data_IF_410833194222
#
_entry.id   IF_410833194222
#
_cell.length_a   1.000
_cell.length_b   1.000
_cell.length_c   1.000
_cell.angle_alpha   90.00
_cell.angle_beta   90.00
_cell.angle_gamma   90.00
#
_symmetry.space_group_name_H-M   'P 1'
#
loop_
_entity.id
_entity.type
_entity.pdbx_description
1 polymer ?
#
# COMPACT_ATOMS: atom_id res chain seq x y z
N UNK A 1 -62.29 24.43 47.95
CA UNK A 1 -61.49 22.82 48.03
C UNK A 1 -60.39 23.74 47.51
N UNK A 2 -59.33 23.10 48.47
CA UNK A 2 -58.05 24.01 48.10
C UNK A 2 -57.44 22.68 47.19
N UNK A 3 -56.68 23.20 46.21
CA UNK A 3 -56.04 22.22 45.58
C UNK A 3 -54.54 22.44 45.98
N UNK A 4 -54.06 20.90 47.26
CA UNK A 4 -52.63 21.13 47.43
C UNK A 4 -51.78 20.52 46.17
N UNK A 5 -50.98 21.59 45.30
CA UNK A 5 -50.09 21.32 44.17
C UNK A 5 -48.52 20.41 44.89
N UNK A 6 -48.15 19.25 44.42
CA UNK A 6 -47.29 18.63 44.90
C UNK A 6 -46.10 19.07 44.51
N UNK A 7 -45.79 19.70 45.25
CA UNK A 7 -43.87 20.67 45.03
C UNK A 7 -43.29 19.78 45.33
N UNK A 8 -43.26 18.65 46.38
CA UNK A 8 -42.13 17.69 46.70
C UNK A 8 -42.14 16.99 45.26
N UNK A 9 -42.59 16.53 44.64
CA UNK A 9 -42.65 15.63 43.27
C UNK A 9 -41.95 16.41 42.23
N UNK A 10 -42.10 17.56 41.65
CA UNK A 10 -41.66 17.82 40.85
C UNK A 10 -39.81 18.18 41.47
N UNK A 11 -39.60 18.80 42.32
CA UNK A 11 -38.15 18.81 43.13
C UNK A 11 -37.34 17.25 42.84
N UNK A 12 -37.98 16.12 43.55
CA UNK A 12 -37.64 15.35 43.76
C UNK A 12 -37.31 14.50 42.09
N UNK A 13 -38.00 14.64 40.71
CA UNK A 13 -37.59 14.82 39.56
C UNK A 13 -36.87 15.13 39.23
N UNK A 14 -36.45 16.22 39.34
CA UNK A 14 -35.56 17.45 38.87
C UNK A 14 -34.12 17.22 40.15
N UNK A 15 -34.35 16.73 40.93
CA UNK A 15 -32.89 16.09 41.90
C UNK A 15 -32.39 14.91 41.15
N UNK A 16 -33.10 14.03 40.73
CA UNK A 16 -32.96 12.53 40.28
C UNK A 16 -31.94 12.63 38.57
N UNK A 17 -33.05 13.65 37.87
CA UNK A 17 -32.21 14.06 36.34
C UNK A 17 -30.94 14.88 36.99
N UNK A 18 -30.77 15.72 37.47
CA UNK A 18 -29.58 16.31 37.81
C UNK A 18 -28.24 15.39 38.37
N UNK A 19 -28.78 14.57 39.41
CA UNK A 19 -28.08 12.94 39.32
C UNK A 19 -27.77 12.22 38.67
N UNK A 20 -28.67 12.09 37.21
CA UNK A 20 -28.39 11.35 36.15
C UNK A 20 -27.32 11.61 35.18
N UNK A 21 -27.32 12.96 34.82
CA UNK A 21 -27.06 14.07 34.41
C UNK A 21 -25.23 14.00 35.01
N UNK A 22 -24.77 14.07 35.91
CA UNK A 22 -23.86 14.05 36.85
C UNK A 22 -23.26 12.83 36.20
N UNK A 23 -24.11 11.94 36.98
CA UNK A 23 -23.81 10.39 36.62
C UNK A 23 -23.16 10.13 35.55
N UNK A 24 -24.03 10.77 34.18
CA UNK A 24 -23.57 10.29 32.75
C UNK A 24 -22.40 10.72 32.46
N UNK A 25 -22.42 12.01 33.31
CA UNK A 25 -20.89 13.14 32.89
C UNK A 25 -19.79 12.58 33.41
N UNK A 26 -20.10 11.93 34.42
CA UNK A 26 -18.54 11.62 35.25
C UNK A 26 -18.37 10.08 34.67
N UNK A 27 -18.81 9.86 34.07
CA UNK A 27 -18.71 7.86 33.47
C UNK A 27 -18.78 8.34 32.36
N UNK A 28 -19.07 9.55 31.50
CA UNK A 28 -17.94 9.90 30.00
C UNK A 28 -16.93 10.51 29.89
N UNK A 29 -16.21 11.01 31.26
CA UNK A 29 -14.92 11.52 31.45
C UNK A 29 -13.83 10.66 31.84
N UNK A 30 -14.77 9.76 32.92
CA UNK A 30 -13.71 8.77 33.53
C UNK A 30 -13.60 7.56 32.12
N UNK A 31 -13.87 7.26 31.01
CA UNK A 31 -14.05 6.38 29.80
C UNK A 31 -13.09 7.45 28.59
N UNK A 32 -13.41 8.67 28.81
CA UNK A 32 -12.60 9.57 27.92
C UNK A 32 -11.08 9.77 28.37
N UNK A 33 -10.98 9.59 29.61
CA UNK A 33 -9.39 9.76 30.35
C UNK A 33 -8.46 8.39 29.71
N UNK A 34 -8.96 7.18 29.29
CA UNK A 34 -8.49 5.91 29.36
C UNK A 34 -8.65 6.21 27.63
N UNK A 35 -9.01 6.86 26.89
CA UNK A 35 -9.19 6.66 25.27
C UNK A 35 -7.74 7.87 25.32
N UNK A 36 -7.78 9.05 25.75
CA UNK A 36 -6.68 9.59 25.91
C UNK A 36 -5.21 8.91 25.93
N UNK A 37 -5.12 8.36 27.27
CA UNK A 37 -4.04 8.15 27.64
C UNK A 37 -3.65 6.54 26.43
N UNK A 38 -4.88 5.90 26.01
CA UNK A 38 -4.41 4.75 24.97
C UNK A 38 -3.94 5.72 23.53
N UNK A 39 -4.65 7.05 23.36
CA UNK A 39 -3.97 7.73 21.97
C UNK A 39 -2.77 8.07 22.10
N UNK A 40 -2.20 8.81 23.34
CA UNK A 40 -1.02 8.88 23.44
C UNK A 40 0.29 7.77 23.49
N UNK A 41 -0.47 6.88 23.84
CA UNK A 41 0.52 5.60 23.95
C UNK A 41 0.97 5.29 22.69
N UNK A 42 -0.74 5.03 21.98
CA UNK A 42 -0.47 4.28 20.61
C UNK A 42 0.10 5.29 19.38
N UNK A 43 0.21 6.77 19.72
CA UNK A 43 1.04 7.97 18.64
C UNK A 43 2.26 7.51 18.88
N UNK A 44 2.44 7.93 20.74
CA UNK A 44 3.73 7.20 20.66
C UNK A 44 4.66 6.11 20.17
N UNK A 45 4.19 4.85 20.31
CA UNK A 45 4.74 3.88 19.82
C UNK A 45 4.85 3.66 18.14
N UNK A 46 4.12 4.15 17.17
CA UNK A 46 3.64 4.33 15.97
C UNK A 46 4.73 5.03 15.54
N UNK A 47 5.15 6.61 16.21
CA UNK A 47 6.04 7.54 15.81
C UNK A 47 7.35 6.63 15.42
N UNK A 48 7.32 6.13 16.64
CA UNK A 48 8.61 5.61 16.98
C UNK A 48 9.22 4.06 16.26
N UNK A 49 7.70 3.25 15.68
CA UNK A 49 8.06 2.05 15.12
C UNK A 49 9.46 2.20 14.37
N UNK A 50 9.63 0.78 14.62
CA UNK A 50 11.04 0.53 13.09
C UNK A 50 10.16 -0.40 12.26
N UNK A 51 11.01 0.01 10.68
CA UNK A 51 10.18 -1.51 9.58
C UNK A 51 10.81 -2.31 9.54
N UNK A 52 11.24 -3.21 10.01
CA UNK A 52 12.36 -4.42 9.47
C UNK A 52 11.73 -5.36 8.37
N UNK A 53 12.60 -5.36 7.41
CA UNK A 53 12.35 -6.33 6.03
C UNK A 53 12.90 -7.03 5.62
N UNK A 54 13.22 -8.20 4.86
CA UNK A 54 14.10 -8.67 4.18
C UNK A 54 14.46 -7.93 3.10
N UNK A 55 15.75 -7.87 2.79
CA UNK A 55 16.43 -6.82 1.75
C UNK A 55 16.05 -7.55 0.78
N UNK A 56 15.91 -7.13 -0.73
CA UNK A 56 15.82 -7.84 -1.66
C UNK A 56 17.26 -7.64 -2.57
N UNK A 57 17.98 -6.72 -2.10
CA UNK A 57 19.68 -7.09 -2.69
C UNK A 57 20.79 -7.67 -1.44
N UNK A 58 21.59 -7.76 -1.97
CA UNK A 58 22.85 -8.26 -1.24
C UNK A 58 24.01 -7.61 -2.04
N UNK A 59 25.18 -7.00 -1.34
CA UNK A 59 24.90 -6.04 -0.30
C UNK A 59 23.59 -5.48 -0.06
N UNK A 60 23.49 -4.85 1.33
CA UNK A 60 22.32 -3.80 1.62
C UNK A 60 23.14 -2.63 1.60
N UNK A 61 22.88 -1.68 1.42
CA UNK A 61 23.34 0.09 2.03
C UNK A 61 22.87 0.07 3.39
N UNK A 62 23.91 0.90 4.30
CA UNK A 62 23.23 1.37 5.31
C UNK A 62 22.02 1.78 5.86
N UNK A 63 21.17 1.96 6.70
CA UNK A 63 20.19 3.02 7.30
C UNK A 63 18.68 2.19 6.57
N UNK A 64 17.77 3.17 6.49
CA UNK A 64 16.36 2.80 6.27
C UNK A 64 16.21 3.96 4.37
N UNK A 65 14.96 3.24 4.05
CA UNK A 65 14.60 3.96 2.61
C UNK A 65 14.03 5.09 2.93
N UNK A 66 13.60 5.33 4.17
CA UNK A 66 13.14 6.12 4.47
C UNK A 66 14.00 7.92 4.84
N UNK A 67 15.09 7.29 5.58
CA UNK A 67 16.09 8.29 5.36
C UNK A 67 17.10 8.86 4.04
N UNK A 68 17.08 7.47 3.07
CA UNK A 68 17.40 8.18 2.02
C UNK A 68 16.50 8.96 1.25
N UNK A 69 15.44 8.58 0.74
CA UNK A 69 14.31 9.30 -0.05
C UNK A 69 14.09 10.38 0.62
N UNK A 70 14.12 11.32 2.10
CA UNK A 70 13.98 12.14 2.41
C UNK A 70 14.89 13.63 1.84
N UNK A 71 16.15 13.45 1.54
CA UNK A 71 17.47 13.92 1.07
C UNK A 71 16.77 14.33 -0.46
N UNK A 72 15.88 13.34 -1.41
CA UNK A 72 15.73 13.47 -2.46
C UNK A 72 14.43 14.36 -2.97
N UNK A 73 13.33 13.85 -1.46
CA UNK A 73 12.13 14.47 -1.87
C UNK A 73 11.83 15.85 -2.16
N UNK A 74 12.55 17.21 -1.69
CA UNK A 74 12.68 18.21 -2.76
C UNK A 74 12.93 18.61 -4.07
N UNK A 75 13.76 17.64 -4.42
CA UNK A 75 14.02 17.47 -6.16
C UNK A 75 12.68 17.09 -6.34
N UNK A 76 12.24 15.68 -6.16
CA UNK A 76 10.81 14.77 -6.34
C UNK A 76 10.07 15.96 -6.55
N UNK A 77 9.59 16.79 -5.51
CA UNK A 77 8.32 17.76 -5.05
C UNK A 77 8.69 18.47 -6.54
N UNK A 78 9.79 19.24 -6.92
CA UNK A 78 10.31 20.38 -7.41
C UNK A 78 9.65 20.37 -9.21
N UNK A 79 9.99 18.62 -9.65
CA UNK A 79 10.03 18.01 -10.79
C UNK A 79 8.42 17.74 -11.06
N UNK A 80 7.91 17.41 -9.86
CA UNK A 80 6.26 17.32 -10.17
C UNK A 80 5.86 18.63 -10.04
N UNK A 81 5.74 19.67 -9.44
CA UNK A 81 4.90 20.86 -9.92
C UNK A 81 5.51 21.44 -11.28
N UNK A 82 7.08 21.48 -11.38
CA UNK A 82 7.71 22.17 -12.74
C UNK A 82 7.09 21.70 -14.01
N UNK A 83 6.89 20.34 -13.78
CA UNK A 83 6.03 19.53 -15.57
C UNK A 83 4.69 19.93 -15.60
N UNK A 84 4.75 20.19 -17.09
CA UNK A 84 3.49 20.98 -17.63
C UNK A 84 2.52 19.46 -17.47
N UNK A 85 1.10 19.47 -17.82
CA UNK A 85 0.64 18.45 -18.10
C UNK A 85 0.12 17.80 -19.21
N UNK A 86 0.63 16.64 -19.81
CA UNK A 86 0.88 16.13 -21.31
C UNK A 86 -1.20 16.57 -21.38
N UNK A 87 -1.41 16.58 -22.75
CA UNK A 87 -2.09 15.97 -23.13
C UNK A 87 -3.10 15.20 -22.73
N UNK A 88 -4.21 15.28 -22.67
CA UNK A 88 -5.24 13.84 -22.76
C UNK A 88 -4.86 12.27 -23.29
N UNK A 89 -4.59 12.89 -24.67
CA UNK A 89 -3.92 12.28 -25.75
C UNK A 89 -2.88 11.36 -25.52
N UNK A 90 -1.96 12.38 -25.28
CA UNK A 90 -0.59 11.82 -24.91
C UNK A 90 -0.09 10.86 -23.25
N UNK A 91 -1.44 11.54 -22.45
CA UNK A 91 -1.09 11.13 -21.23
C UNK A 91 -1.78 9.55 -21.68
N UNK A 92 -2.81 8.97 -22.16
CA UNK A 92 -4.27 7.97 -22.12
C UNK A 92 -2.53 6.80 -22.91
N UNK A 93 -1.85 7.77 -24.45
CA UNK A 93 -1.21 6.53 -24.53
C UNK A 93 0.23 6.17 -24.06
N UNK A 94 0.57 7.30 -23.28
CA UNK A 94 1.89 6.97 -22.62
C UNK A 94 1.71 5.96 -21.47
N UNK A 95 0.20 5.92 -20.50
CA UNK A 95 -0.23 5.00 -20.05
C UNK A 95 -0.46 3.59 -20.59
N UNK A 96 -0.68 3.54 -21.22
CA UNK A 96 -1.09 2.64 -22.62
C UNK A 96 -0.05 1.70 -23.24
N UNK A 97 1.32 2.10 -23.00
CA UNK A 97 2.49 2.18 -23.75
C UNK A 97 3.34 1.15 -21.85
N UNK A 98 3.06 2.07 -21.02
CA UNK A 98 3.29 1.78 -19.56
C UNK A 98 2.89 0.49 -19.35
N UNK A 99 1.30 0.42 -19.81
CA UNK A 99 0.82 -0.80 -18.75
C UNK A 99 0.86 -1.75 -19.70
N UNK A 100 1.51 -1.85 -20.93
CA UNK A 100 1.81 -3.30 -21.69
C UNK A 100 0.58 -3.55 -22.78
N UNK A 101 -0.43 -2.37 -23.24
CA UNK A 101 -1.07 -2.28 -23.90
C UNK A 101 -1.04 -1.41 -25.38
N UNK A 102 0.39 -0.94 -25.62
CA UNK A 102 0.83 -1.11 -26.89
C UNK A 102 2.00 -0.81 -26.90
N UNK A 103 2.61 -1.17 -28.10
CA UNK A 103 3.99 -1.04 -28.12
C UNK A 103 4.56 -0.03 -28.18
N UNK A 104 6.03 0.38 -27.90
CA UNK A 104 6.78 1.29 -27.10
C UNK A 104 7.18 2.06 -28.62
N UNK A 105 7.41 1.92 -29.71
CA UNK A 105 6.64 2.53 -30.72
C UNK A 105 5.88 3.71 -31.18
N UNK A 106 4.57 3.59 -30.01
CA UNK A 106 3.59 4.39 -29.95
C UNK A 106 3.69 5.29 -29.12
N UNK A 107 5.23 5.54 -28.28
CA UNK A 107 5.17 6.31 -27.29
C UNK A 107 5.73 7.54 -27.72
N UNK A 108 4.96 8.65 -27.11
CA UNK A 108 4.88 9.76 -27.34
C UNK A 108 6.01 10.33 -26.95
N UNK A 109 6.44 11.95 -27.68
CA UNK A 109 8.31 12.49 -27.34
C UNK A 109 7.84 13.10 -25.97
N UNK A 110 6.98 13.30 -25.66
CA UNK A 110 7.15 14.20 -24.44
C UNK A 110 7.08 13.22 -23.64
N UNK A 111 6.53 11.97 -23.72
CA UNK A 111 6.79 11.08 -22.12
C UNK A 111 8.09 10.73 -22.18
N UNK A 112 8.79 10.26 -23.24
CA UNK A 112 10.38 9.89 -23.69
C UNK A 112 11.20 10.99 -23.09
N UNK A 113 10.87 12.12 -23.74
CA UNK A 113 11.72 13.29 -23.04
C UNK A 113 11.79 13.70 -21.23
N UNK A 114 10.74 13.23 -21.00
CA UNK A 114 10.23 13.71 -19.52
C UNK A 114 10.52 12.03 -18.60
N UNK A 115 10.92 10.72 -19.58
CA UNK A 115 11.94 10.16 -18.59
C UNK A 115 13.15 10.21 -18.57
N UNK A 116 13.61 11.05 -19.77
CA UNK A 116 15.06 11.15 -19.80
C UNK A 116 15.34 12.18 -19.33
N UNK A 117 14.77 12.71 -18.57
CA UNK A 117 15.21 14.48 -17.71
C UNK A 117 14.95 13.63 -16.38
N UNK A 118 14.25 12.83 -15.60
CA UNK A 118 13.89 12.22 -14.39
C UNK A 118 14.30 11.33 -13.85
N UNK A 119 14.95 10.55 -15.29
CA UNK A 119 15.71 8.94 -15.16
C UNK A 119 17.17 9.09 -14.04
N UNK A 120 17.95 10.56 -13.72
CA UNK A 120 18.92 10.37 -13.16
C UNK A 120 18.22 10.17 -11.28
N UNK A 121 17.39 11.07 -11.12
CA UNK A 121 16.07 11.22 -9.96
C UNK A 121 15.40 10.13 -9.34
N UNK A 122 14.98 9.07 -10.73
CA UNK A 122 14.91 7.84 -10.35
C UNK A 122 15.06 7.17 -10.00
N UNK A 123 16.25 7.01 -10.40
CA UNK A 123 17.22 5.56 -10.40
C UNK A 123 17.91 5.83 -8.52
N UNK A 124 18.13 7.28 -8.34
CA UNK A 124 18.35 7.56 -7.10
C UNK A 124 17.20 6.92 -6.03
N UNK A 125 15.68 7.45 -6.50
CA UNK A 125 14.91 6.62 -5.17
C UNK A 125 15.16 4.97 -5.46
N UNK A 126 14.68 4.66 -6.55
CA UNK A 126 15.35 3.05 -6.61
C UNK A 126 16.05 2.63 -6.01
N UNK A 127 17.18 2.99 -5.94
CA UNK A 127 18.80 2.33 -5.23
C UNK A 127 18.63 2.86 -3.45
N UNK A 128 17.60 3.86 -3.50
CA UNK A 128 17.19 4.11 -1.79
C UNK A 128 16.61 2.26 -1.33
N UNK A 129 15.70 1.93 -2.03
CA UNK A 129 15.09 0.87 -1.46
C UNK A 129 16.17 -0.31 -1.27
N UNK A 130 17.62 -0.46 -1.68
CA UNK A 130 18.67 -1.01 -1.22
C UNK A 130 18.44 -0.87 0.09
N UNK A 131 18.42 -0.39 0.98
CA UNK A 131 18.43 -0.12 2.29
C UNK A 131 18.20 -1.72 2.89
N UNK A 132 18.84 -1.15 4.44
CA UNK A 132 18.86 -2.36 5.54
C UNK A 132 17.53 -2.47 5.32
N UNK A 133 16.88 -1.50 5.94
CA UNK A 133 15.07 -1.21 6.66
C UNK A 133 14.59 -0.49 6.17
N UNK A 134 13.52 -0.75 5.76
CA UNK A 134 12.10 0.09 5.37
C UNK A 134 11.65 1.29 5.84
N UNK A 135 10.34 1.84 5.42
CA UNK A 135 10.05 3.16 6.33
C UNK A 135 10.23 4.01 5.77
N UNK A 136 9.38 4.99 6.02
CA UNK A 136 9.25 6.39 5.09
C UNK A 136 9.59 7.50 5.26
N UNK A 137 9.68 8.15 4.69
CA UNK A 137 10.01 9.51 5.51
C UNK A 137 9.16 10.09 5.91
N UNK A 138 9.59 10.94 7.38
CA UNK A 138 8.90 11.67 8.05
C UNK A 138 7.37 12.31 7.33
N UNK A 139 7.73 12.71 6.66
CA UNK A 139 6.43 13.72 5.56
C UNK A 139 5.49 13.17 4.80
N UNK A 140 5.83 11.40 5.20
CA UNK A 140 5.10 10.69 4.09
C UNK A 140 4.22 10.01 5.15
N UNK A 141 4.38 9.84 6.22
CA UNK A 141 3.64 9.01 7.71
C UNK A 141 2.94 9.44 8.09
N UNK A 142 1.16 8.67 8.34
CA UNK A 142 0.26 9.64 8.67
C UNK A 142 0.20 9.89 9.91
N UNK A 143 1.43 9.90 10.96
CA UNK A 143 1.01 10.36 12.16
C UNK A 143 2.31 11.79 12.00
N UNK A 144 3.01 11.94 11.36
CA UNK A 144 3.59 13.11 11.45
C UNK A 144 3.09 14.87 11.38
N UNK A 145 2.02 14.40 11.29
CA UNK A 145 1.10 16.01 11.20
C UNK A 145 -0.42 15.73 10.27
N UNK A 146 -1.01 17.21 10.33
CA UNK A 146 -2.46 17.86 10.08
C UNK A 146 -2.04 17.78 8.30
N UNK A 147 -0.82 17.74 8.15
CA UNK A 147 -0.39 18.67 6.31
C UNK A 147 -0.81 17.56 5.63
N UNK A 148 -1.81 17.38 5.26
CA UNK A 148 -2.20 16.11 4.33
C UNK A 148 -2.13 16.49 2.55
N UNK A 149 -2.00 17.84 2.18
CA UNK A 149 -1.34 18.31 1.23
C UNK A 149 0.01 18.21 0.89
N UNK A 150 0.55 18.20 1.89
CA UNK A 150 2.15 18.01 1.83
C UNK A 150 2.32 16.27 1.53
N UNK A 151 1.57 15.36 2.35
CA UNK A 151 1.63 14.11 2.46
C UNK A 151 0.94 13.74 0.64
N UNK A 152 0.22 13.90 -0.32
CA UNK A 152 -0.10 13.76 -0.88
C UNK A 152 0.32 14.22 -1.94
N UNK A 153 1.18 15.22 -2.30
CA UNK A 153 2.32 15.73 -3.40
C UNK A 153 3.62 15.02 -3.11
N UNK A 154 4.06 14.22 -2.17
CA UNK A 154 4.91 13.34 -1.80
C UNK A 154 4.95 12.47 -2.58
N UNK A 155 3.28 11.32 -2.01
CA UNK A 155 2.67 10.37 -2.70
C UNK A 155 2.65 10.38 -4.22
N UNK A 156 2.28 11.66 -4.89
CA UNK A 156 2.12 11.47 -5.59
C UNK A 156 3.33 11.46 -6.79
N UNK A 157 4.66 12.25 -6.24
CA UNK A 157 6.03 12.06 -6.90
C UNK A 157 6.51 10.73 -6.39
N UNK A 158 6.53 10.21 -5.68
CA UNK A 158 6.65 8.68 -5.44
C UNK A 158 5.89 7.67 -6.40
N UNK A 159 4.73 8.21 -6.79
CA UNK A 159 3.71 7.49 -7.53
C UNK A 159 4.49 7.48 -9.45
N UNK A 160 4.70 8.72 -9.50
CA UNK A 160 5.16 9.05 -10.74
C UNK A 160 6.74 8.25 -11.19
N UNK A 161 7.47 8.39 -9.44
CA UNK A 161 9.00 7.00 -10.16
C UNK A 161 8.02 5.79 -10.27
N UNK A 162 7.35 5.62 -9.96
CA UNK A 162 6.51 4.14 -10.01
C UNK A 162 6.68 3.90 -11.51
N UNK A 163 5.94 4.69 -12.17
CA UNK A 163 4.93 4.60 -13.63
C UNK A 163 6.31 4.93 -14.04
N UNK A 164 7.37 6.05 -14.08
CA UNK A 164 8.42 6.00 -15.21
C UNK A 164 9.27 5.01 -14.81
N UNK A 165 9.06 3.84 -13.51
CA UNK A 165 10.12 3.01 -14.07
C UNK A 165 9.87 2.11 -14.80
N UNK A 166 8.56 1.77 -14.43
CA UNK A 166 7.65 1.14 -15.34
C UNK A 166 7.93 1.09 -16.84
N UNK A 167 7.71 2.05 -17.33
CA UNK A 167 8.22 2.98 -18.82
C UNK A 167 9.36 2.36 -19.10
N UNK A 168 10.70 2.62 -18.24
CA UNK A 168 12.33 2.71 -18.51
C UNK A 168 12.29 0.96 -18.50
N UNK A 169 11.73 0.42 -17.42
CA UNK A 169 11.64 -1.15 -17.98
C UNK A 169 11.07 -1.73 -19.20
N UNK A 170 10.01 -1.32 -20.13
CA UNK A 170 9.42 -1.31 -21.41
C UNK A 170 10.32 -0.71 -22.33
N UNK A 171 11.23 0.53 -22.34
CA UNK A 171 11.96 0.77 -23.43
C UNK A 171 13.45 -0.45 -22.96
N UNK A 172 13.87 -0.78 -22.25
CA UNK A 172 14.87 -1.61 -21.79
C UNK A 172 14.51 -3.23 -22.56
N UNK A 173 13.21 -3.93 -22.25
CA UNK A 173 12.75 -4.76 -22.82
C UNK A 173 12.77 -4.95 -24.33
N UNK A 174 12.55 -3.49 -24.78
CA UNK A 174 12.24 -3.47 -26.19
C UNK A 174 13.72 -3.28 -27.24
N UNK A 175 14.95 -2.63 -26.40
CA UNK A 175 16.01 -2.70 -26.75
C UNK A 175 16.96 -3.89 -26.85
N UNK A 176 15.91 -5.36 -25.89
CA UNK A 176 16.91 -6.41 -25.78
C UNK A 176 17.60 -6.27 -24.38
N UNK A 177 17.57 -5.19 -23.46
CA UNK A 177 18.02 -5.26 -21.94
C UNK A 177 17.73 -5.94 -21.01
N UNK A 178 17.17 -7.25 -21.43
CA UNK A 178 16.25 -7.87 -20.76
C UNK A 178 16.65 -7.56 -18.75
N UNK A 179 17.93 -7.98 -18.83
CA UNK A 179 18.41 -7.92 -17.42
C UNK A 179 18.60 -7.30 -16.40
N UNK A 180 18.81 -5.63 -17.29
CA UNK A 180 18.80 -4.60 -16.66
C UNK A 180 17.43 -4.00 -16.40
N UNK A 181 16.46 -4.46 -17.59
CA UNK A 181 14.71 -4.42 -16.96
C UNK A 181 14.52 -5.09 -15.84
N UNK A 182 15.08 -6.40 -15.56
CA UNK A 182 14.62 -6.99 -14.82
C UNK A 182 14.68 -6.48 -13.05
N UNK A 183 16.59 -5.82 -13.25
CA UNK A 183 16.88 -4.95 -12.30
C UNK A 183 15.76 -3.56 -11.96
N UNK A 184 15.92 -2.79 -12.56
CA UNK A 184 14.65 -1.72 -12.70
C UNK A 184 13.55 -2.10 -12.21
N UNK A 185 12.59 -3.24 -12.64
CA UNK A 185 11.37 -3.77 -12.25
C UNK A 185 10.96 -4.04 -10.67
N UNK A 186 12.26 -4.57 -10.52
CA UNK A 186 12.32 -5.49 -9.14
C UNK A 186 12.07 -4.51 -8.42
N UNK A 187 13.45 -3.40 -8.43
CA UNK A 187 13.04 -1.93 -7.82
C UNK A 187 11.96 -1.33 -7.70
N UNK A 188 11.31 -1.04 -8.11
CA UNK A 188 9.74 -0.45 -8.80
C UNK A 188 9.31 -1.34 -7.59
N UNK A 189 8.88 -2.46 -7.63
CA UNK A 189 8.08 -3.29 -7.13
C UNK A 189 8.44 -3.34 -5.36
N UNK A 190 10.21 -2.81 -5.48
CA UNK A 190 10.73 -3.04 -4.25
C UNK A 190 10.04 -1.75 -3.53
N UNK A 191 10.41 -0.22 -4.19
CA UNK A 191 9.75 0.64 -4.19
C UNK A 191 8.02 1.16 -3.48
N UNK A 192 7.41 -0.06 -3.98
CA UNK A 192 6.06 -0.41 -3.86
C UNK A 192 5.75 -0.74 -2.81
N UNK A 193 6.97 -1.66 -2.13
CA UNK A 193 6.71 -2.07 -1.30
C UNK A 193 7.12 -1.50 -0.03
N UNK A 194 8.05 -0.37 -0.29
CA UNK A 194 8.39 0.72 0.63
C UNK A 194 7.40 1.54 1.25
N UNK A 195 6.32 1.92 -0.27
CA UNK A 195 5.45 2.79 0.32
C UNK A 195 4.29 2.11 1.37
N UNK A 196 4.18 0.82 1.28
CA UNK A 196 3.26 0.20 2.33
C UNK A 196 3.74 0.27 4.48
N UNK A 197 5.26 0.35 4.13
CA UNK A 197 5.95 0.33 5.25
C UNK A 197 5.79 1.57 6.00
N UNK A 198 4.88 1.65 6.96
CA UNK A 198 4.72 2.95 7.64
C UNK A 198 3.90 4.20 6.76
N UNK A 199 2.80 3.58 6.24
CA UNK A 199 2.42 4.56 5.16
C UNK A 199 0.59 4.13 5.53
N UNK A 200 0.37 3.79 6.05
CA UNK A 200 -1.06 3.18 6.73
C UNK A 200 -1.45 2.66 5.74
N UNK A 201 -2.63 2.47 5.87
CA UNK A 201 -3.74 2.09 4.34
C UNK A 201 -3.26 2.94 3.54
N UNK A 202 -3.51 4.37 3.36
CA UNK A 202 -3.02 4.69 1.96
C UNK A 202 -1.92 4.39 0.99
N UNK A 203 -0.08 3.77 1.84
CA UNK A 203 0.36 3.00 1.71
C UNK A 203 0.20 1.89 1.05
N UNK A 204 -0.34 1.29 1.80
CA UNK A 204 -0.74 -0.16 0.84
C UNK A 204 -1.68 0.02 -0.51
N UNK A 205 -2.26 0.94 -0.90
CA UNK A 205 -2.78 1.15 -1.72
C UNK A 205 -1.99 1.70 -2.83
N UNK A 206 -1.41 2.83 -2.29
CA UNK A 206 -0.44 3.28 -3.14
C UNK A 206 0.47 1.84 -3.57
N UNK A 207 0.62 1.12 -3.16
CA UNK A 207 1.65 0.04 -2.88
C UNK A 207 0.75 -1.31 -3.77
N UNK A 208 -0.09 -1.42 -3.88
CA UNK A 208 -1.05 -1.73 -4.70
C UNK A 208 -1.11 -1.36 -6.31
N UNK A 209 -1.33 -0.30 -6.19
CA UNK A 209 -1.49 0.63 -7.11
C UNK A 209 -0.11 0.40 -8.05
N UNK A 210 1.09 0.45 -7.48
CA UNK A 210 2.32 0.26 -8.07
C UNK A 210 2.93 -1.08 -8.46
N UNK A 211 2.35 -2.10 -7.79
CA UNK A 211 2.44 -3.52 -8.21
C UNK A 211 1.18 -3.52 -9.62
N UNK A 212 0.42 -2.83 -9.78
CA UNK A 212 -0.49 -2.73 -10.75
C UNK A 212 -0.01 -2.46 -11.75
N UNK A 213 0.53 -1.44 -12.16
CA UNK A 213 1.31 -0.25 -12.60
C UNK A 213 2.89 -1.41 -13.42
N UNK A 214 3.40 -1.49 -12.84
CA UNK A 214 4.73 -2.50 -13.25
C UNK A 214 4.33 -4.25 -13.53
N UNK A 215 3.19 -4.27 -12.96
CA UNK A 215 3.03 -6.19 -13.50
C UNK A 215 3.68 -6.78 -14.69
N UNK A 216 2.72 -6.26 -15.76
CA UNK A 216 2.99 -6.61 -17.03
C UNK A 216 4.65 -6.37 -17.54
N UNK A 217 5.33 -5.14 -17.30
CA UNK A 217 6.47 -4.73 -17.87
C UNK A 217 7.54 -5.51 -17.08
N UNK A 218 7.31 -5.91 -15.70
CA UNK A 218 8.32 -6.96 -15.35
C UNK A 218 8.09 -8.00 -15.62
N UNK A 219 7.02 -8.77 -15.72
CA UNK A 219 6.79 -10.13 -16.22
C UNK A 219 7.27 -10.57 -18.02
N UNK A 220 7.25 -9.28 -18.42
CA UNK A 220 7.85 -9.39 -19.82
C UNK A 220 9.22 -9.27 -19.86
N UNK A 221 9.95 -8.52 -19.07
CA UNK A 221 11.03 -8.19 -18.92
C UNK A 221 11.78 -9.59 -18.00
N UNK A 222 10.91 -10.48 -16.83
CA UNK A 222 11.62 -11.60 -16.98
C UNK A 222 11.45 -12.52 -17.82
N UNK A 223 10.30 -12.65 -18.38
CA UNK A 223 10.33 -13.62 -20.16
C UNK A 223 11.49 -13.84 -20.91
N UNK A 224 11.62 -12.29 -21.07
CA UNK A 224 13.04 -12.13 -21.86
C UNK A 224 14.14 -12.02 -21.52
N UNK A 225 14.48 -12.37 -19.93
CA UNK A 225 15.68 -12.54 -19.04
C UNK A 225 16.24 -13.66 -19.45
N UNK A 226 17.85 -13.38 -18.96
CA UNK A 226 18.90 -14.84 -19.10
C UNK A 226 18.30 -15.46 -17.62
N UNK A 227 18.39 -16.65 -17.96
CA UNK A 227 18.25 -17.65 -16.81
C UNK A 227 19.33 -17.26 -15.69
N UNK A 228 20.35 -17.17 -15.46
CA UNK A 228 21.25 -16.89 -14.61
C UNK A 228 20.16 -15.48 -13.75
N UNK A 229 19.83 -14.38 -14.36
CA UNK A 229 19.18 -13.62 -13.96
C UNK A 229 17.68 -13.79 -13.45
N UNK A 230 17.20 -14.54 -13.90
CA UNK A 230 15.76 -14.95 -13.87
C UNK A 230 15.97 -15.79 -12.09
N UNK A 231 16.39 -16.95 -12.19
CA UNK A 231 17.10 -17.68 -10.78
C UNK A 231 17.36 -16.41 -9.55
N UNK A 232 17.87 -15.51 -9.99
CA UNK A 232 18.04 -14.35 -8.83
C UNK A 232 17.23 -13.30 -8.41
N UNK A 233 16.46 -13.09 -9.64
CA UNK A 233 15.21 -12.30 -9.52
C UNK A 233 14.06 -13.33 -8.74
N UNK A 234 13.97 -14.77 -8.67
CA UNK A 234 13.04 -15.37 -7.21
C UNK A 234 13.32 -14.99 -6.22
N UNK A 235 14.52 -15.08 -5.96
CA UNK A 235 15.39 -14.61 -4.55
C UNK A 235 14.87 -13.83 -4.02
N UNK A 236 15.10 -12.69 -5.26
CA UNK A 236 14.88 -11.36 -4.93
C UNK A 236 12.69 -10.90 -4.77
N UNK A 237 12.27 -11.51 -5.63
CA UNK A 237 10.67 -11.50 -5.70
C UNK A 237 10.22 -12.28 -4.26
N UNK A 238 10.79 -13.14 -4.15
CA UNK A 238 10.60 -13.88 -2.84
C UNK A 238 10.38 -13.15 -1.50
N UNK A 239 12.01 -11.95 -1.42
CA UNK A 239 12.19 -11.36 0.12
C UNK A 239 11.11 -10.14 -0.04
N UNK A 240 10.85 -9.92 -1.40
CA UNK A 240 9.98 -8.69 -1.36
C UNK A 240 8.28 -9.27 -1.18
N UNK A 241 7.88 -10.48 -1.25
CA UNK A 241 6.53 -10.66 -0.99
C UNK A 241 6.45 -11.34 0.14
N UNK A 242 7.22 -11.63 0.72
CA UNK A 242 7.38 -11.94 2.50
C UNK A 242 7.76 -10.59 3.21
N UNK A 243 7.70 -9.80 2.84
CA UNK A 243 8.47 -8.13 3.30
C UNK A 243 7.18 -7.19 3.33
N UNK A 244 5.72 -7.41 2.91
CA UNK A 244 4.72 -6.59 3.21
C UNK A 244 4.20 -6.75 4.94
N UNK A 245 4.07 -5.67 4.80
CA UNK A 245 3.46 -4.98 6.60
C UNK A 245 1.61 -5.58 6.64
N UNK A 246 1.20 -6.32 7.61
CA UNK A 246 0.10 -7.17 7.77
C UNK A 246 -1.21 -5.72 7.83
N UNK A 247 -2.26 -6.21 7.32
CA UNK A 247 -3.67 -5.09 7.22
C UNK A 247 -3.44 -3.98 8.41
N UNK A 248 -3.97 -4.81 9.67
CA UNK A 248 -4.38 -4.57 10.45
C UNK A 248 -3.35 -3.90 11.05
N UNK A 249 -1.52 -3.75 10.88
CA UNK A 249 -0.89 -2.77 11.17
C UNK A 249 -1.25 -1.49 10.66
N UNK A 250 -1.10 -1.47 9.25
CA UNK A 250 -1.57 -0.17 8.23
C UNK A 250 -2.68 0.26 8.65
N UNK A 251 -3.75 -0.38 9.09
CA UNK A 251 -5.29 0.25 9.64
C UNK A 251 -5.25 0.63 11.04
N UNK A 252 -4.58 0.06 11.95
CA UNK A 252 -3.84 1.01 13.31
C UNK A 252 -3.66 2.11 13.56
N UNK A 253 -2.46 2.29 12.13
CA UNK A 253 -1.54 3.74 12.04
C UNK A 253 -2.72 4.62 11.52
N UNK A 254 -3.81 4.41 10.25
CA UNK A 254 -4.83 4.91 9.72
C UNK A 254 -5.60 5.01 10.46
N UNK A 255 -6.16 4.42 11.57
CA UNK A 255 -7.11 4.85 12.78
C UNK A 255 -6.66 5.68 13.73
N UNK A 256 -5.37 5.69 14.05
CA UNK A 256 -4.52 6.33 15.11
C UNK A 256 -4.46 8.06 14.48
N UNK A 257 -4.00 8.09 13.50
CA UNK A 257 -3.98 9.22 12.68
C UNK A 257 -5.52 9.80 12.39
N UNK A 258 -6.12 9.10 12.42
CA UNK A 258 -7.88 9.84 11.92
C UNK A 258 -8.72 9.89 13.19
N UNK A 259 -8.06 9.40 14.43
CA UNK A 259 -8.48 10.11 15.64
C UNK A 259 -7.53 11.41 15.67
N UNK A 260 -6.49 11.54 15.90
CA UNK A 260 -5.84 12.85 16.00
C UNK A 260 -6.40 13.73 14.89
N UNK A 261 -6.61 13.56 13.58
CA UNK A 261 -7.53 14.31 13.35
C UNK A 261 -8.80 14.74 13.33
N UNK A 262 -9.63 13.83 13.72
CA UNK A 262 -11.06 14.17 14.20
C UNK A 262 -11.28 14.64 15.58
N UNK A 263 -10.45 14.15 16.31
CA UNK A 263 -10.99 14.43 18.03
C UNK A 263 -9.69 14.58 18.98
N UNK A 264 -8.91 15.20 17.97
CA UNK A 264 -7.57 16.20 19.09
C UNK A 264 -7.92 17.09 19.82
N UNK A 265 -8.96 18.06 19.63
CA UNK A 265 -9.70 19.00 20.44
C UNK A 265 -9.99 18.46 21.96
N UNK A 266 -10.88 17.09 21.71
CA UNK A 266 -11.25 16.61 23.03
C UNK A 266 -10.00 16.13 23.98
N UNK A 267 -8.56 16.24 23.97
CA UNK A 267 -7.43 15.77 24.77
C UNK A 267 -7.61 16.91 25.81
N UNK A 268 -7.38 16.81 26.64
CA UNK A 268 -6.52 17.88 27.72
C UNK A 268 -5.57 18.04 27.28
N UNK A 269 -5.61 19.50 27.88
CA UNK A 269 -4.17 20.37 27.85
C UNK A 269 -2.87 19.52 27.99
N UNK A 270 -2.89 18.93 28.43
CA UNK A 270 -1.11 18.28 29.22
C UNK A 270 -1.31 17.22 27.93
N UNK A 271 -1.82 16.31 27.54
CA UNK A 271 -1.97 15.42 26.39
C UNK A 271 -2.02 16.07 25.39
N UNK A 272 -2.22 17.35 24.69
CA UNK A 272 -1.92 17.67 23.73
C UNK A 272 -0.35 18.61 23.68
N UNK A 273 0.23 18.44 24.61
CA UNK A 273 1.59 18.85 25.11
C UNK A 273 2.35 17.46 24.91
N UNK A 274 1.69 16.33 25.12
CA UNK A 274 2.53 15.26 25.11
C UNK A 274 2.65 14.98 23.29
N UNK A 275 1.65 15.20 22.39
CA UNK A 275 1.98 15.11 21.17
C UNK A 275 3.20 15.56 20.11
N UNK A 276 3.58 14.74 18.84
CA UNK A 276 4.20 14.80 18.38
C UNK A 276 4.09 17.12 17.96
N UNK A 277 4.89 18.07 17.76
CA UNK A 277 5.26 19.03 17.59
C UNK A 277 4.02 19.56 16.42
N UNK A 278 4.39 18.98 14.80
CA UNK A 278 3.41 19.20 14.10
C UNK A 278 1.61 18.92 14.33
N UNK A 279 1.09 18.75 15.44
CA UNK A 279 -0.28 17.96 15.66
C UNK A 279 -0.37 19.37 16.70
N UNK A 280 -0.05 20.26 16.87
CA UNK A 280 -0.09 21.70 18.24
C UNK A 280 -1.02 22.37 17.52
N UNK A 281 -0.94 22.61 15.87
CA UNK A 281 -1.45 23.58 15.02
C UNK A 281 -2.36 23.32 14.30
N UNK A 282 -3.21 21.96 14.49
CA UNK A 282 -4.22 21.99 13.59
C UNK A 282 -5.50 22.89 14.43
N UNK A 283 -6.69 23.23 13.73
CA UNK A 283 -7.98 23.42 13.88
C UNK A 283 -8.73 23.31 14.99
N UNK A 284 -8.97 23.39 15.76
CA UNK A 284 -10.52 23.28 16.96
C UNK A 284 -11.94 22.91 16.02
N UNK A 285 -12.78 21.55 16.99
CA UNK A 285 -13.56 21.75 15.96
C UNK A 285 -14.55 21.46 16.91
N UNK A 286 -16.08 21.93 16.95
CA UNK A 286 -17.10 22.03 18.02
C UNK A 286 -17.73 21.05 18.42
N UNK A 287 -18.23 21.44 19.66
CA UNK A 287 -19.43 20.16 20.26
C UNK A 287 -18.68 18.82 20.89
N UNK A 288 -18.81 18.79 22.18
CA UNK A 288 -18.13 17.79 23.28
C UNK A 288 -18.65 16.72 23.31
N UNK A 289 -19.84 16.38 23.92
CA UNK A 289 -20.16 15.50 24.23
C UNK A 289 -20.65 14.07 23.08
N UNK A 290 -21.39 14.63 22.12
CA UNK A 290 -21.45 13.90 21.26
C UNK A 290 -20.26 13.50 20.46
N UNK A 291 -19.22 14.14 20.09
CA UNK A 291 -18.23 13.30 19.74
C UNK A 291 -17.22 12.54 20.41
N UNK A 292 -17.38 12.98 22.09
CA UNK A 292 -16.80 11.59 23.20
C UNK A 292 -17.20 10.48 22.93
N UNK A 293 -18.83 10.18 22.30
CA UNK A 293 -19.52 9.00 22.39
C UNK A 293 -19.14 8.23 21.06
N UNK A 294 -18.90 9.34 19.76
CA UNK A 294 -18.46 9.06 18.94
C UNK A 294 -16.95 8.57 18.58
N UNK A 295 -16.02 9.01 19.09
CA UNK A 295 -14.77 8.76 19.70
C UNK A 295 -14.62 7.20 19.82
N UNK A 296 -15.52 7.18 20.83
CA UNK A 296 -15.23 5.89 21.39
C UNK A 296 -15.83 4.44 20.66
N UNK A 297 -17.19 4.75 19.69
CA UNK A 297 -17.26 4.04 18.65
C UNK A 297 -16.32 3.95 17.63
N UNK A 298 -15.87 4.77 17.21
CA UNK A 298 -14.74 5.01 16.33
C UNK A 298 -13.89 3.76 16.82
N UNK A 299 -12.96 3.90 17.67
CA UNK A 299 -12.27 3.40 18.32
C UNK A 299 -12.71 1.70 18.24
N UNK A 300 -13.65 1.54 18.88
CA UNK A 300 -14.18 -0.20 19.02
C UNK A 300 -14.21 -0.98 17.37
N UNK A 301 -14.45 0.23 16.49
CA UNK A 301 -14.91 -0.38 14.99
C UNK A 301 -13.78 -0.76 14.86
N UNK A 302 -12.84 0.34 14.52
CA UNK A 302 -11.35 0.14 14.49
C UNK A 302 -10.84 -1.08 14.67
N UNK A 303 -10.84 -1.55 15.77
CA UNK A 303 -10.32 -2.57 16.58
C UNK A 303 -11.04 -3.78 16.23
N UNK A 304 -12.91 -4.14 15.99
CA UNK A 304 -13.09 -4.93 15.63
C UNK A 304 -12.74 -4.90 14.23
N UNK A 305 -12.77 -4.38 13.19
CA UNK A 305 -11.97 -4.48 11.23
C UNK A 305 -10.59 -4.52 11.62
N UNK A 306 -9.84 -4.06 12.53
CA UNK A 306 -8.45 -5.12 12.65
C UNK A 306 -8.65 -6.56 13.07
N UNK A 307 -9.39 -7.19 13.87
CA UNK A 307 -9.27 -8.19 14.76
C UNK A 307 -9.24 -9.41 13.15
N UNK A 308 -10.20 -9.13 11.58
CA UNK A 308 -10.41 -9.30 11.13
C UNK A 308 -10.03 -9.37 9.16
N UNK A 309 -9.19 -8.36 9.11
CA UNK A 309 -8.57 -8.21 7.84
C UNK A 309 -7.32 -9.13 7.58
N UNK A 310 -6.54 -9.49 8.58
CA UNK A 310 -5.42 -10.09 8.20
C UNK A 310 -5.81 -12.07 8.17
N UNK A 311 -7.22 -11.85 7.92
CA UNK A 311 -7.69 -13.87 8.29
C UNK A 311 -7.92 -13.80 6.81
N UNK A 312 -7.95 -15.40 6.06
CA UNK A 312 -7.85 -15.66 5.14
C UNK A 312 -8.62 -15.40 4.36
N UNK A 313 -8.81 -15.44 3.14
CA UNK A 313 -9.17 -14.11 2.38
C UNK A 313 -11.17 -14.53 2.69
N UNK A 314 -11.81 -15.98 2.08
CA UNK A 314 -12.96 -16.30 2.57
C UNK A 314 -13.92 -16.33 3.88
N UNK A 315 -12.69 -16.35 4.53
CA UNK A 315 -12.83 -16.24 6.07
C UNK A 315 -13.03 -14.21 6.63
N UNK A 316 -12.18 -14.10 5.94
CA UNK A 316 -12.41 -12.30 6.09
C UNK A 316 -13.63 -11.91 5.30
N UNK A 317 -13.71 -12.42 4.07
CA UNK A 317 -14.76 -11.72 3.24
C UNK A 317 -16.55 -11.88 4.37
N UNK A 318 -16.65 -12.95 4.46
CA UNK A 318 -17.83 -13.28 5.73
C UNK A 318 -17.82 -12.53 6.68
N UNK A 319 -16.78 -11.96 7.37
CA UNK A 319 -16.50 -11.49 8.50
C UNK A 319 -16.60 -9.98 8.23
N UNK A 320 -16.17 -9.63 7.43
CA UNK A 320 -16.38 -8.11 6.63
C UNK A 320 -17.79 -7.60 6.37
N UNK A 321 -18.59 -8.97 5.57
CA UNK A 321 -20.12 -8.48 5.62
C UNK A 321 -20.79 -8.92 7.16
N UNK A 322 -20.24 -9.48 7.81
CA UNK A 322 -21.47 -9.82 9.21
C UNK A 322 -20.75 -7.99 9.81
N UNK A 323 -19.85 -7.77 9.91
CA UNK A 323 -19.18 -6.12 10.54
C UNK A 323 -20.34 -4.72 10.07
N UNK A 324 -20.24 -5.30 8.09
CA UNK A 324 -21.05 -3.85 7.68
C UNK A 324 -22.52 -4.43 7.82
N UNK A 325 -23.04 -5.50 8.20
CA UNK A 325 -24.57 -6.10 8.29
C UNK A 325 -25.14 -5.55 9.67
N UNK A 326 -24.12 -5.58 10.44
CA UNK A 326 -24.01 -5.37 12.36
C UNK A 326 -23.90 -3.51 12.22
N UNK A 327 -23.03 -3.18 11.40
CA UNK A 327 -23.68 -1.27 11.15
C UNK A 327 -24.62 -0.55 10.43
N UNK A 328 -25.25 -1.61 9.92
CA UNK A 328 -26.28 -1.24 9.23
C UNK A 328 -27.49 -1.44 10.20
N UNK A 329 -27.27 -2.29 11.35
CA UNK A 329 -28.58 -2.54 12.05
C UNK A 329 -28.53 -1.53 12.84
N UNK A 330 -27.39 -0.76 13.54
CA UNK A 330 -26.75 0.11 14.52
C UNK A 330 -27.23 1.61 14.21
N UNK A 331 -27.94 1.67 13.12
CA UNK A 331 -28.21 2.87 12.29
C UNK A 331 -27.10 4.31 12.70
N UNK A 332 -26.29 3.51 12.45
CA UNK A 332 -24.79 4.62 12.63
C UNK A 332 -24.90 4.92 10.95
N UNK A 333 -24.66 6.42 10.84
CA UNK A 333 -24.78 6.95 9.56
C UNK A 333 -23.37 7.00 8.68
N UNK A 334 -23.38 6.26 7.52
CA UNK A 334 -22.16 5.68 6.77
C UNK A 334 -21.21 6.93 6.71
N UNK A 335 -21.78 8.01 6.84
CA UNK A 335 -20.72 9.35 6.85
C UNK A 335 -19.71 9.34 8.09
N UNK A 336 -20.12 8.95 9.35
CA UNK A 336 -19.22 8.77 10.21
C UNK A 336 -17.98 8.08 10.34
N UNK A 337 -17.59 7.02 9.47
CA UNK A 337 -16.28 6.63 9.23
C UNK A 337 -15.65 6.15 7.78
N UNK A 338 -15.41 7.09 7.07
CA UNK A 338 -14.95 6.46 5.34
C UNK A 338 -14.32 5.38 5.05
N UNK A 339 -13.63 5.32 6.38
CA UNK A 339 -12.44 4.47 5.97
C UNK A 339 -13.03 2.46 6.23
N UNK A 340 -14.21 2.44 6.74
CA UNK A 340 -14.92 1.06 6.88
C UNK A 340 -15.68 0.99 5.50
N UNK A 341 -16.02 1.80 4.97
CA UNK A 341 -16.33 1.83 3.61
C UNK A 341 -15.40 1.19 2.37
N UNK A 342 -14.43 1.36 2.89
CA UNK A 342 -13.25 1.21 1.31
C UNK A 342 -12.33 -0.50 2.21
N UNK A 343 -12.90 -0.55 3.50
CA UNK A 343 -11.99 -1.92 3.97
C UNK A 343 -12.18 -3.50 2.64
N UNK A 344 -13.42 -3.62 2.28
CA UNK A 344 -13.42 -4.68 1.86
C UNK A 344 -12.81 -4.46 0.00
N UNK A 345 -12.73 -3.36 -0.44
CA UNK A 345 -12.40 -3.05 -1.62
C UNK A 345 -11.16 -2.68 -2.01
N UNK A 346 -10.38 -2.39 -0.33
CA UNK A 346 -8.47 -2.89 -0.09
C UNK A 346 -8.53 -3.75 0.28
N UNK A 347 -8.93 -4.64 0.31
CA UNK A 347 -8.68 -6.61 0.80
C UNK A 347 -8.51 -6.80 -0.84
N UNK A 348 -9.21 -6.60 -1.29
CA UNK A 348 -9.45 -7.18 -3.06
C UNK A 348 -8.20 -6.80 -3.52
N UNK A 349 -8.00 -5.46 -3.05
CA UNK A 349 -6.72 -5.07 -4.08
C UNK A 349 -5.61 -5.43 -3.76
N UNK A 350 -5.29 -5.44 -2.46
CA UNK A 350 -4.17 -6.46 -1.49
C UNK A 350 -3.94 -7.89 -1.78
N UNK A 351 -5.27 -8.53 -2.03
CA UNK A 351 -5.20 -9.94 -2.20
C UNK A 351 -4.63 -9.79 -3.86
N UNK A 352 -5.39 -8.99 -5.11
CA UNK A 352 -4.57 -8.66 -6.10
C UNK A 352 -3.20 -8.50 -6.45
N UNK A 353 -2.58 -7.52 -5.62
CA UNK A 353 -1.24 -7.74 -5.05
C UNK A 353 -0.69 -8.65 -4.64
N UNK A 354 -1.03 -9.10 -3.71
CA UNK A 354 -0.38 -10.39 -3.35
C UNK A 354 -0.44 -11.62 -4.61
N UNK A 355 -1.44 -11.71 -5.23
CA UNK A 355 -1.55 -12.91 -6.30
C UNK A 355 -0.76 -12.56 -7.18
N UNK A 356 -0.16 -10.96 -8.02
CA UNK A 356 0.64 -10.31 -8.88
C UNK A 356 1.72 -10.75 -8.35
N UNK A 357 2.33 -10.67 -7.33
CA UNK A 357 3.78 -11.50 -6.29
C UNK A 357 4.00 -12.56 -6.68
N UNK A 358 3.34 -13.69 -6.74
CA UNK A 358 2.89 -15.15 -6.47
C UNK A 358 2.92 -15.16 -7.68
N UNK A 359 2.44 -14.74 -8.81
CA UNK A 359 2.43 -15.14 -10.15
C UNK A 359 3.94 -14.74 -10.90
N UNK A 360 4.55 -13.51 -10.75
CA UNK A 360 5.85 -13.05 -11.04
C UNK A 360 6.90 -14.27 -10.15
N UNK A 361 6.88 -14.70 -9.18
CA UNK A 361 7.70 -15.68 -8.73
C UNK A 361 7.53 -17.20 -10.01
N UNK A 362 6.44 -17.36 -9.67
CA UNK A 362 6.09 -18.44 -10.42
C UNK A 362 6.73 -18.23 -11.77
N UNK A 363 6.22 -17.37 -12.50
CA UNK A 363 6.77 -17.30 -13.91
C UNK A 363 8.16 -17.38 -13.85
N UNK A 364 9.48 -16.84 -12.79
CA UNK A 364 10.68 -16.89 -13.12
C UNK A 364 10.94 -18.16 -12.53
N UNK A 365 10.37 -19.24 -11.71
CA UNK A 365 10.71 -20.09 -11.58
C UNK A 365 10.09 -21.19 -12.60
N UNK A 366 9.26 -21.48 -13.01
CA UNK A 366 8.53 -22.35 -14.22
C UNK A 366 9.41 -22.13 -15.63
N UNK A 367 10.10 -20.60 -15.86
CA UNK A 367 11.24 -20.98 -17.06
C UNK A 367 12.43 -21.32 -16.57
N UNK A 368 12.72 -20.74 -15.31
CA UNK A 368 14.11 -21.10 -15.31
C UNK A 368 14.57 -23.20 -15.37
N UNK A 369 13.05 -23.84 -14.58
CA UNK A 369 13.46 -25.09 -14.62
C UNK A 369 12.88 -25.65 -15.88
N UNK A 370 11.81 -24.84 -16.53
CA UNK A 370 11.96 -25.45 -18.29
C UNK A 370 13.03 -25.47 -18.66
N UNK A 371 13.81 -24.43 -18.43
CA UNK A 371 15.58 -24.12 -19.53
C UNK A 371 16.53 -26.00 -18.97
N UNK A 372 16.64 -25.70 -17.86
CA UNK A 372 16.93 -26.76 -17.02
C UNK A 372 16.52 -28.22 -17.16
N UNK A 373 15.29 -28.04 -17.35
CA UNK A 373 14.49 -29.73 -17.61
C UNK A 373 14.43 -30.36 -18.78
N UNK A 374 14.38 -29.05 -20.12
CA UNK A 374 13.72 -29.37 -21.43
C UNK A 374 12.74 -29.91 -21.46
N UNK A 375 11.60 -29.53 -20.30
CA UNK A 375 10.37 -29.88 -20.38
C UNK A 375 9.59 -28.71 -19.04
N UNK A 376 8.21 -28.15 -19.53
CA UNK A 376 7.55 -27.63 -18.71
C UNK A 376 7.61 -28.17 -16.92
N UNK A 377 7.71 -27.36 -16.15
CA UNK A 377 7.08 -28.30 -14.76
C UNK A 377 5.55 -28.39 -14.75
N UNK A 378 4.81 -30.02 -14.34
CA UNK A 378 3.95 -30.40 -13.80
C UNK A 378 2.91 -29.70 -12.91
N UNK A 379 3.70 -28.83 -12.27
CA UNK A 379 2.92 -27.98 -11.05
C UNK A 379 3.99 -26.61 -10.81
N UNK A 380 3.40 -25.83 -10.20
CA UNK A 380 3.96 -24.67 -10.01
C UNK A 380 4.79 -25.05 -8.36
N UNK A 381 6.13 -24.59 -8.37
CA UNK A 381 7.03 -24.54 -6.95
C UNK A 381 6.37 -23.79 -5.75
N UNK A 382 5.50 -22.73 -5.93
CA UNK A 382 4.61 -21.94 -5.37
C UNK A 382 3.75 -22.33 -4.64
N UNK A 383 3.74 -22.45 -3.16
CA UNK A 383 2.77 -22.88 -2.03
C UNK A 383 1.77 -22.61 -2.16
N UNK A 384 1.56 -21.65 -3.11
CA UNK A 384 -0.37 -21.11 -3.18
C UNK A 384 -0.89 -22.10 -4.45
N UNK A 385 -2.17 -22.50 -3.98
CA UNK A 385 -2.94 -22.75 -4.53
C UNK A 385 -4.47 -22.15 -5.64
N UNK A 386 -3.54 -20.94 -5.68
CA UNK A 386 -4.54 -19.84 -6.29
C UNK A 386 -4.10 -19.41 -7.65
N UNK A 387 -2.73 -20.50 -8.06
CA UNK A 387 -2.20 -20.27 -9.62
C UNK A 387 -1.98 -21.64 -10.09
N UNK A 388 -2.16 -21.66 -11.33
CA UNK A 388 -2.55 -22.74 -12.50
C UNK A 388 -1.55 -22.97 -13.00
N UNK A 389 -1.01 -23.92 -13.58
CA UNK A 389 0.25 -23.89 -14.79
C UNK A 389 -0.86 -24.49 -15.97
N UNK A 390 -0.83 -23.62 -17.29
CA UNK A 390 -1.39 -24.83 -18.68
C UNK A 390 -0.53 -24.70 -19.42
N UNK A 391 0.07 -25.71 -19.51
CA UNK A 391 1.07 -25.67 -21.01
C UNK A 391 0.11 -25.35 -22.24
N UNK A 392 0.49 -24.55 -23.01
CA UNK A 392 -0.24 -24.34 -24.39
C UNK A 392 0.63 -25.37 -25.39
N UNK A 393 1.69 -25.65 -25.28
CA UNK A 393 2.26 -26.20 -26.38
C UNK A 393 3.98 -26.48 -25.88
N UNK A 394 5.32 -26.81 -26.89
CA UNK A 394 6.24 -27.21 -26.68
C UNK A 394 6.96 -25.86 -26.30
N UNK A 395 6.29 -24.61 -26.68
CA UNK A 395 7.28 -23.15 -26.58
C UNK A 395 6.56 -22.10 -25.68
N UNK A 396 5.25 -22.90 -25.41
CA UNK A 396 4.16 -21.43 -24.43
C UNK A 396 4.03 -22.41 -23.75
N UNK A 397 3.60 -21.65 -22.30
CA UNK A 397 2.75 -21.83 -21.40
C UNK A 397 2.26 -20.59 -20.42
N UNK A 398 1.11 -21.07 -19.88
CA UNK A 398 0.07 -19.71 -19.08
C UNK A 398 -0.01 -20.07 -17.69
N UNK A 399 0.46 -18.95 -16.80
CA UNK A 399 -0.47 -18.88 -15.84
C UNK A 399 -1.26 -18.28 -15.61
N UNK A 400 -2.48 -18.90 -14.85
CA UNK A 400 -3.55 -17.93 -14.85
C UNK A 400 -4.06 -18.56 -12.94
N UNK A 401 -4.66 -17.43 -12.28
CA UNK A 401 -5.15 -17.38 -11.31
C UNK A 401 -6.66 -18.01 -11.62
N UNK A 402 -6.85 -18.97 -10.27
CA UNK A 402 -8.27 -19.83 -10.09
C UNK A 402 -8.83 -19.29 -9.11
N UNK A 403 -8.48 -17.88 -8.54
CA UNK A 403 -9.39 -17.63 -7.42
C UNK A 403 -10.51 -16.83 -8.00
N UNK A 404 -11.60 -16.83 -7.91
CA UNK A 404 -13.08 -16.15 -8.54
C UNK A 404 -12.77 -14.68 -7.60
N UNK A 405 -13.21 -14.17 -8.41
CA UNK A 405 -13.53 -12.80 -8.54
C UNK A 405 -11.78 -11.58 -8.25
N UNK A 406 -10.66 -12.13 -8.26
CA UNK A 406 -9.71 -11.97 -8.30
C UNK A 406 -8.61 -12.43 -9.52
N UNK A 407 -8.68 -11.74 -10.82
CA UNK A 407 -8.25 -12.55 -12.14
C UNK A 407 -7.46 -11.48 -12.89
N UNK A 408 -5.61 -11.59 -12.03
CA UNK A 408 -5.02 -10.88 -12.95
C UNK A 408 -5.07 -11.54 -14.32
N UNK A 409 -4.46 -10.97 -15.54
CA UNK A 409 -4.81 -11.10 -16.44
C UNK A 409 -3.22 -12.10 -16.88
N UNK A 410 -4.01 -13.24 -17.61
CA UNK A 410 -2.91 -14.45 -17.38
C UNK A 410 -1.61 -14.38 -18.23
N UNK A 411 -0.37 -14.65 -17.19
CA UNK A 411 0.84 -14.40 -17.79
C UNK A 411 1.50 -16.03 -19.42
N UNK A 412 1.58 -15.21 -19.96
CA UNK A 412 2.08 -16.11 -21.44
C UNK A 412 4.05 -16.40 -21.03
N UNK A 413 4.12 -17.65 -20.95
CA UNK A 413 5.56 -17.68 -21.13
C UNK A 413 5.93 -18.57 -22.05
N UNK A 414 7.05 -17.62 -22.87
CA UNK A 414 7.60 -18.07 -24.17
C UNK A 414 8.88 -18.84 -23.53
N UNK A 415 9.36 -20.12 -24.39
CA UNK A 415 10.36 -20.79 -24.20
C UNK A 415 11.82 -19.88 -24.92
N UNK A 416 12.97 -19.70 -24.13
CA UNK A 416 14.05 -19.07 -25.05
C UNK A 416 14.32 -19.98 -25.85
N UNK A 417 14.74 -18.91 -27.00
CA UNK A 417 14.90 -19.81 -28.66
C UNK A 417 15.88 -20.58 -28.23
N UNK A 418 16.70 -21.55 -28.68
CA UNK A 418 17.37 -22.24 -28.56
C UNK A 418 18.68 -21.86 -29.28
N UNK A 419 19.94 -21.71 -29.29
CA UNK A 419 21.02 -20.62 -29.45
C UNK A 419 21.18 -21.28 -30.90
N UNK A 420 20.56 -20.90 -31.84
CA UNK A 420 20.97 -21.28 -33.41
C UNK A 420 22.30 -22.30 -33.43
N UNK A 421 22.46 -22.98 -34.21
CA UNK A 421 23.77 -24.05 -34.40
C UNK A 421 24.97 -22.92 -35.34
N UNK A 422 24.35 -21.78 -35.61
CA UNK A 422 25.80 -20.76 -36.29
C UNK A 422 26.30 -20.08 -34.95
N UNK A 423 25.69 -19.54 -33.82
CA UNK A 423 26.35 -19.19 -32.50
C UNK A 423 27.80 -20.02 -31.64
N UNK A 424 27.64 -21.30 -31.80
CA UNK A 424 28.39 -22.54 -31.73
C UNK A 424 29.67 -22.59 -32.65
N UNK A 425 29.79 -22.11 -34.02
CA UNK A 425 30.83 -22.15 -34.97
C UNK A 425 31.68 -20.88 -35.17
N UNK A 426 31.18 -19.63 -34.18
CA UNK A 426 32.18 -18.44 -34.07
C UNK A 426 32.83 -18.14 -32.73
N UNK A 427 33.69 -19.01 -32.60
CA UNK A 427 34.85 -18.55 -31.49
C UNK A 427 35.89 -19.14 -31.35
N UNK A 428 37.14 -18.66 -32.02
CA UNK A 428 38.01 -18.77 -32.18
C UNK A 428 38.81 -19.14 -31.06
#
# INVERSE_FOLDING_TARGET
MALKRPIPTLMGGVFLIVLACLGALAYQHLRTDALEARLLHEVNTLTHAEHPRPAHVTPTRPGTFGTAVSSLLPALLRRTRDLPPLSEEDAARCEAVTEGRSLVTELPAACREALEQDRPLMRQVLAATHAESGGLPEELRPLSGPDVAGRDAAAQALRRVVEQAALETRLLVARGEADAAVDTCVDALALSRELALGGGLVGQRLSAYGYGRTWRACADALDAASVPRKRKATAQLTRLHEGFPPVSLSLHEESVAAQLTTFRDLLSDDARAELPPAWLDAPALPGALSRRRQWRQWVTDADRLRAVVDQPPDSRRRALEALEAQHHEQGLRHDDAPWMRQAAEDADLLDLRALRSEALIALAEVDATRTEKGQWPRALATKTSSLVLEPVDANQAVIRSCVRGLTPEALRITADAAPGPEQAREQP
#
